data_IF_795963865703
#
_entry.id   IF_795963865703
#
_cell.length_a   1.000
_cell.length_b   1.000
_cell.length_c   1.000
_cell.angle_alpha   90.00
_cell.angle_beta   90.00
_cell.angle_gamma   90.00
#
_symmetry.space_group_name_H-M   'P 1'
#
loop_
_entity.id
_entity.type
_entity.pdbx_description
1 polymer ?
#
# COMPACT_ATOMS: atom_id res chain seq x y z
N UNK A 1 -1.15 -20.09 -10.49
CA UNK A 1 0.33 -19.95 -11.62
C UNK A 1 1.08 -21.25 -11.71
N UNK A 2 1.60 -21.45 -12.47
CA UNK A 2 2.35 -22.39 -12.73
C UNK A 2 3.87 -21.93 -11.66
N UNK A 3 4.41 -23.03 -11.25
CA UNK A 3 5.60 -22.62 -10.32
C UNK A 3 7.10 -21.77 -11.14
N UNK A 4 7.42 -22.42 -12.26
CA UNK A 4 8.03 -22.07 -13.23
C UNK A 4 7.96 -20.63 -13.65
N UNK A 5 6.14 -20.33 -14.11
CA UNK A 5 5.69 -18.63 -14.10
C UNK A 5 6.29 -18.10 -13.18
N UNK A 6 6.10 -18.17 -11.99
CA UNK A 6 6.62 -17.35 -10.71
C UNK A 6 7.94 -17.09 -10.51
N UNK A 7 8.56 -18.03 -11.04
CA UNK A 7 10.29 -18.28 -10.69
C UNK A 7 10.87 -17.31 -11.76
N UNK A 8 10.42 -17.50 -13.11
CA UNK A 8 10.48 -16.35 -14.30
C UNK A 8 10.37 -14.59 -13.72
N UNK A 9 9.35 -15.14 -13.40
CA UNK A 9 9.18 -13.25 -12.46
C UNK A 9 9.56 -12.60 -11.80
N UNK A 10 10.24 -13.76 -11.05
CA UNK A 10 11.07 -13.00 -9.82
C UNK A 10 12.61 -12.82 -9.91
N UNK A 11 12.87 -13.79 -10.95
CA UNK A 11 14.42 -13.80 -11.80
C UNK A 11 14.06 -12.38 -12.92
N UNK A 12 13.00 -12.31 -13.72
CA UNK A 12 13.42 -11.04 -14.05
C UNK A 12 13.11 -9.53 -13.28
N UNK A 13 12.36 -9.87 -11.82
CA UNK A 13 12.15 -8.27 -11.21
C UNK A 13 13.70 -8.37 -10.79
N UNK A 14 14.72 -9.77 -10.27
CA UNK A 14 15.69 -9.46 -9.60
C UNK A 14 17.05 -8.61 -10.79
N UNK A 15 16.84 -9.26 -12.05
CA UNK A 15 17.70 -8.51 -13.22
C UNK A 15 17.13 -7.27 -13.97
N UNK A 16 16.41 -6.71 -13.66
CA UNK A 16 15.22 -5.10 -13.58
C UNK A 16 16.37 -4.30 -12.63
N UNK A 17 15.84 -5.02 -11.15
CA UNK A 17 16.89 -4.11 -10.24
C UNK A 17 18.25 -4.04 -10.44
N UNK A 18 19.39 -5.06 -11.04
CA UNK A 18 20.39 -4.95 -11.23
C UNK A 18 20.13 -4.00 -12.24
N UNK A 19 20.02 -3.91 -13.52
CA UNK A 19 19.88 -2.85 -14.74
C UNK A 19 19.91 -1.83 -14.36
N UNK A 20 18.93 -1.56 -13.48
CA UNK A 20 18.57 -0.14 -13.41
C UNK A 20 19.79 0.25 -12.40
N UNK A 21 20.08 -0.53 -11.64
CA UNK A 21 21.16 -0.21 -11.10
C UNK A 21 22.52 0.45 -11.56
N UNK A 22 22.86 -0.09 -12.74
CA UNK A 22 23.97 -0.29 -13.75
C UNK A 22 23.75 0.56 -14.18
N UNK A 23 22.42 0.99 -14.54
CA UNK A 23 21.79 1.74 -15.92
C UNK A 23 20.78 2.89 -15.49
N UNK A 24 21.13 3.75 -14.49
CA UNK A 24 19.53 4.70 -13.92
C UNK A 24 19.10 5.13 -14.84
N UNK A 25 19.22 5.57 -16.64
CA UNK A 25 17.98 5.72 -17.56
C UNK A 25 17.59 4.92 -17.69
N UNK A 26 17.54 3.66 -17.43
CA UNK A 26 16.54 2.90 -17.67
C UNK A 26 15.20 2.86 -16.45
N UNK A 27 15.28 3.12 -15.75
CA UNK A 27 14.21 3.59 -14.57
C UNK A 27 13.37 4.59 -15.24
N UNK A 28 13.24 5.41 -16.56
CA UNK A 28 12.47 5.98 -17.28
C UNK A 28 12.03 5.15 -18.19
N UNK A 29 12.55 4.37 -18.90
CA UNK A 29 12.25 3.53 -20.03
C UNK A 29 11.25 2.42 -19.07
N UNK A 30 11.96 2.24 -17.99
CA UNK A 30 10.70 0.85 -17.13
C UNK A 30 9.60 2.13 -17.16
N UNK A 31 9.22 2.94 -16.36
CA UNK A 31 8.05 3.79 -16.15
C UNK A 31 7.44 3.95 -17.54
N UNK A 32 7.78 4.27 -18.33
CA UNK A 32 6.80 4.34 -19.95
C UNK A 32 6.99 2.84 -20.44
N UNK A 33 7.31 1.69 -20.40
CA UNK A 33 7.52 0.33 -20.56
C UNK A 33 5.94 -0.54 -19.73
N UNK A 34 6.05 0.49 -18.01
CA UNK A 34 4.48 0.38 -17.34
C UNK A 34 3.46 0.65 -17.84
N UNK A 35 3.54 1.81 -18.60
CA UNK A 35 2.48 2.87 -18.96
C UNK A 35 1.71 2.15 -20.35
N UNK A 36 2.23 1.50 -21.51
CA UNK A 36 2.83 0.92 -22.55
C UNK A 36 2.28 -0.36 -22.22
N UNK A 37 2.71 -1.19 -21.80
CA UNK A 37 2.37 -2.69 -21.42
C UNK A 37 0.97 -2.71 -20.74
N UNK A 38 0.65 -2.10 -19.54
CA UNK A 38 -0.87 -2.10 -19.00
C UNK A 38 -1.92 -1.59 -19.51
N UNK A 39 -1.37 -0.54 -20.15
CA UNK A 39 -2.93 0.21 -21.01
C UNK A 39 -2.92 -0.89 -22.17
N UNK A 40 -2.13 -1.55 -22.67
CA UNK A 40 -2.48 -2.68 -24.02
C UNK A 40 -3.27 -3.75 -23.48
N UNK A 41 -2.68 -4.24 -22.22
CA UNK A 41 -3.16 -5.49 -21.16
C UNK A 41 -4.61 -5.17 -21.30
N UNK A 42 -4.72 -3.80 -20.44
CA UNK A 42 -6.49 -3.39 -20.21
C UNK A 42 -7.28 -3.28 -21.68
N UNK A 43 -6.84 -2.81 -23.23
CA UNK A 43 -7.60 -2.31 -23.91
C UNK A 43 -8.36 -3.60 -24.61
N UNK A 44 -7.11 -4.67 -25.00
CA UNK A 44 -7.28 -5.80 -25.54
C UNK A 44 -7.91 -6.95 -24.78
N UNK A 45 -8.01 -7.19 -23.48
CA UNK A 45 -8.46 -7.57 -22.80
C UNK A 45 -9.98 -7.98 -22.76
N UNK A 46 -10.81 -8.94 -22.72
CA UNK A 46 -12.18 -9.50 -22.80
C UNK A 46 -12.64 -8.36 -21.77
N UNK A 47 -14.25 -8.32 -21.78
CA UNK A 47 -14.60 -7.35 -21.08
C UNK A 47 -15.03 -7.96 -19.77
N UNK A 48 -15.07 -9.10 -19.23
CA UNK A 48 -14.79 -9.78 -17.88
C UNK A 48 -13.91 -9.90 -17.36
N UNK A 49 -12.53 -9.50 -18.05
CA UNK A 49 -11.33 -9.78 -17.49
C UNK A 49 -10.46 -8.56 -17.35
N UNK A 50 -11.16 -7.57 -18.16
CA UNK A 50 -10.48 -6.21 -17.70
C UNK A 50 -10.84 -5.48 -16.71
N UNK A 51 -11.40 -5.69 -15.75
CA UNK A 51 -11.61 -5.12 -14.25
C UNK A 51 -10.50 -5.92 -13.49
N UNK A 52 -9.45 -6.98 -13.49
CA UNK A 52 -8.90 -7.88 -12.80
C UNK A 52 -7.40 -7.12 -13.96
N UNK A 53 -7.22 -6.81 -14.78
CA UNK A 53 -5.96 -6.12 -15.67
C UNK A 53 -5.93 -4.78 -15.13
N UNK A 54 -7.05 -4.29 -14.96
CA UNK A 54 -6.56 -3.15 -14.05
C UNK A 54 -6.30 -2.91 -12.81
N UNK A 55 -6.73 -3.75 -12.02
CA UNK A 55 -6.42 -4.10 -10.79
C UNK A 55 -4.74 -4.10 -10.53
N UNK A 56 -4.22 -5.98 -11.86
CA UNK A 56 -3.19 -5.54 -12.03
C UNK A 56 -2.32 -4.73 -12.05
N UNK A 57 -2.70 -3.75 -13.00
CA UNK A 57 -2.00 -2.66 -13.29
C UNK A 57 -1.29 -1.66 -12.49
N UNK A 58 -2.77 -1.20 -11.40
CA UNK A 58 -2.56 -0.50 -10.60
C UNK A 58 -1.39 -1.26 -9.45
N UNK A 59 -1.82 -2.21 -9.31
CA UNK A 59 -1.16 -2.96 -8.11
C UNK A 59 0.75 -2.76 -8.54
N UNK A 60 1.07 -2.94 -10.07
CA UNK A 60 2.17 -2.83 -10.39
C UNK A 60 2.72 -1.85 -9.85
N UNK A 61 1.92 -0.73 -10.93
CA UNK A 61 2.19 0.86 -10.30
C UNK A 61 2.41 1.19 -9.19
N UNK A 62 1.98 1.02 -7.73
CA UNK A 62 2.12 0.76 -6.45
C UNK A 62 3.10 0.43 -5.90
N UNK A 63 3.37 -0.71 -6.32
CA UNK A 63 5.08 -1.67 -6.21
C UNK A 63 5.95 -0.87 -6.59
N UNK A 64 5.78 -0.54 -8.46
CA UNK A 64 7.03 -0.05 -8.66
C UNK A 64 7.41 1.90 -8.26
N UNK A 65 6.06 2.60 -7.77
CA UNK A 65 6.09 3.94 -7.55
C UNK A 65 7.80 4.59 -6.95
N UNK A 66 8.19 3.74 -5.52
CA UNK A 66 8.86 4.48 -4.66
C UNK A 66 10.37 3.98 -5.20
N UNK A 67 10.26 2.86 -6.16
CA UNK A 67 11.54 2.55 -6.98
C UNK A 67 11.70 3.50 -7.82
N UNK A 68 10.80 3.98 -8.69
CA UNK A 68 10.49 4.99 -9.65
C UNK A 68 11.72 6.33 -9.49
N UNK A 69 10.62 6.39 -8.39
CA UNK A 69 11.04 8.02 -7.69
C UNK A 69 12.30 7.98 -7.16
N UNK A 70 12.93 6.45 -6.18
CA UNK A 70 14.36 6.75 -5.56
C UNK A 70 15.57 6.41 -6.91
N UNK A 71 15.05 6.29 -7.88
CA UNK A 71 16.19 6.27 -9.07
C UNK A 71 15.86 7.08 -10.42
N UNK A 72 15.11 8.88 -9.95
CA UNK A 72 14.83 9.43 -10.80
C UNK A 72 13.94 9.41 -12.06
N UNK A 73 13.23 8.08 -12.15
CA UNK A 73 12.75 7.81 -13.60
C UNK A 73 11.66 8.57 -13.83
N UNK A 74 11.12 9.60 -12.74
CA UNK A 74 9.57 10.12 -12.42
C UNK A 74 9.62 11.19 -13.86
N UNK A 75 8.88 11.40 -14.18
CA UNK A 75 8.88 12.75 -15.51
C UNK A 75 8.10 13.61 -14.34
N UNK A 76 6.98 12.74 -13.65
CA UNK A 76 6.38 14.03 -12.43
C UNK A 76 6.03 13.89 -11.36
N UNK A 77 6.63 14.65 -10.60
CA UNK A 77 6.71 13.75 -9.11
C UNK A 77 5.33 12.98 -8.75
N UNK A 78 3.99 13.37 -8.95
CA UNK A 78 2.81 12.57 -8.78
C UNK A 78 2.51 11.69 -9.85
N UNK A 79 3.57 11.44 -10.52
CA UNK A 79 2.82 10.07 -12.11
C UNK A 79 2.60 8.98 -11.85
N UNK A 80 3.12 8.39 -10.70
CA UNK A 80 2.35 6.87 -10.03
C UNK A 80 1.04 7.12 -9.80
N UNK A 81 0.31 8.51 -9.06
CA UNK A 81 -0.86 8.36 -8.75
C UNK A 81 -1.91 8.63 -9.76
N UNK A 82 -1.24 9.29 -10.80
CA UNK A 82 -2.04 9.86 -12.14
C UNK A 82 -1.93 8.43 -13.01
N UNK A 83 -1.18 7.68 -12.82
CA UNK A 83 -0.75 6.27 -13.65
C UNK A 83 -1.96 5.68 -13.24
N UNK A 84 -2.55 5.24 -11.82
CA UNK A 84 -3.17 4.58 -11.29
C UNK A 84 -4.78 5.19 -11.51
N UNK A 85 -4.81 6.36 -11.20
CA UNK A 85 -6.40 7.11 -11.79
C UNK A 85 -6.80 6.91 -13.28
N UNK A 86 -5.98 6.90 -14.33
CA UNK A 86 -5.58 6.46 -15.49
C UNK A 86 -6.24 5.35 -15.95
N UNK A 87 -5.55 4.56 -15.10
CA UNK A 87 -5.66 2.85 -15.25
C UNK A 87 -7.06 2.57 -15.04
N UNK A 88 -7.47 3.14 -13.92
CA UNK A 88 -9.07 2.95 -12.88
C UNK A 88 -9.88 3.85 -13.83
N UNK A 89 -9.89 4.90 -14.21
CA UNK A 89 -10.51 5.28 -15.73
C UNK A 89 -11.36 4.54 -16.80
N UNK A 90 -9.84 3.90 -17.51
CA UNK A 90 -10.32 3.02 -18.55
C UNK A 90 -10.81 2.09 -18.39
N UNK A 91 -10.74 1.71 -16.70
CA UNK A 91 -11.97 0.27 -16.04
C UNK A 91 -12.95 0.65 -16.27
N UNK A 92 -13.40 2.28 -15.55
CA UNK A 92 -14.43 2.72 -15.51
C UNK A 92 -15.39 2.95 -16.89
N UNK A 93 -14.94 3.31 -17.60
CA UNK A 93 -15.09 3.57 -19.28
C UNK A 93 -15.57 2.22 -19.84
N UNK A 94 -14.79 1.09 -19.31
CA UNK A 94 -14.86 -0.53 -20.37
C UNK A 94 -15.59 -1.19 -19.51
N UNK A 95 -15.96 -1.17 -18.45
CA UNK A 95 -16.42 -1.93 -17.38
C UNK A 95 -17.81 -1.33 -17.01
N UNK A 96 -18.79 -2.45 -16.58
CA UNK A 96 -20.20 -2.12 -15.90
C UNK A 96 -19.89 -1.89 -14.31
N UNK A 97 -20.41 -1.13 -13.48
CA UNK A 97 -20.43 -0.66 -12.28
C UNK A 97 -21.10 -1.70 -11.50
N UNK A 98 -20.72 -2.18 -10.54
CA UNK A 98 -22.02 -3.31 -9.71
C UNK A 98 -22.88 -2.86 -9.33
N UNK A 99 -22.54 -1.48 -8.44
CA UNK A 99 -23.53 -0.64 -7.77
C UNK A 99 -23.29 0.71 -7.86
N UNK A 100 -24.10 1.63 -7.34
CA UNK A 100 -23.73 2.79 -7.31
C UNK A 100 -22.94 3.51 -5.74
N UNK A 101 -21.47 3.47 -6.00
CA UNK A 101 -20.95 3.87 -4.85
C UNK A 101 -21.39 5.70 -4.49
N UNK A 102 -22.06 5.83 -3.95
CA UNK A 102 -22.63 7.25 -3.44
C UNK A 102 -21.86 7.58 -2.73
N UNK A 103 -21.31 7.02 -1.37
CA UNK A 103 -20.85 7.75 -0.44
C UNK A 103 -19.61 7.98 -1.06
N UNK A 104 -18.33 7.25 -1.89
CA UNK A 104 -17.27 7.65 -2.10
C UNK A 104 -17.50 8.70 -3.66
N UNK A 105 -18.59 8.98 -4.11
CA UNK A 105 -19.22 10.26 -5.05
C UNK A 105 -19.12 11.38 -4.40
N UNK A 106 -19.93 11.11 -3.24
CA UNK A 106 -20.07 12.30 -1.80
C UNK A 106 -18.69 12.94 -1.38
N UNK A 107 -17.72 11.63 -0.84
CA UNK A 107 -16.35 11.81 -0.72
C UNK A 107 -15.48 12.91 -1.39
N UNK A 108 -15.36 12.29 -2.77
CA UNK A 108 -15.17 13.41 -3.79
C UNK A 108 -15.61 14.72 -3.94
N UNK A 109 -17.19 15.31 -3.83
CA UNK A 109 -17.35 16.62 -3.97
C UNK A 109 -17.01 17.01 -2.37
N UNK A 110 -16.83 16.58 -1.67
CA UNK A 110 -16.57 17.29 0.16
C UNK A 110 -15.29 17.57 0.22
N UNK A 111 -14.62 17.52 -0.90
CA UNK A 111 -13.01 18.00 -1.34
C UNK A 111 -12.87 19.35 -1.93
N UNK A 112 -14.01 19.49 -2.53
CA UNK A 112 -14.28 20.66 -3.18
C UNK A 112 -13.99 22.26 -2.69
N UNK A 113 -14.65 22.08 -1.64
CA UNK A 113 -15.04 23.05 -1.23
C UNK A 113 -13.65 24.51 -0.69
N UNK A 114 -12.43 22.95 -0.18
CA UNK A 114 -11.22 23.43 0.16
C UNK A 114 -10.57 23.63 -0.96
N UNK A 115 -10.76 23.29 -2.26
CA UNK A 115 -9.87 23.92 -3.73
C UNK A 115 -10.46 25.43 -3.96
N UNK A 116 -11.81 25.48 -3.64
CA UNK A 116 -12.48 26.77 -3.99
C UNK A 116 -11.39 28.33 -2.71
N UNK A 117 -11.45 27.41 -1.22
CA UNK A 117 -10.92 27.97 -0.69
C UNK A 117 -9.40 28.98 -1.02
N UNK A 118 -8.79 27.25 -1.39
CA UNK A 118 -7.56 28.04 -1.48
C UNK A 118 -7.31 28.35 -2.95
N UNK A 119 -7.92 29.02 -3.22
CA UNK A 119 -8.07 29.69 -4.61
C UNK A 119 -8.28 30.97 -4.26
N UNK A 120 -9.34 31.46 -3.41
CA UNK A 120 -9.86 32.69 -2.90
C UNK A 120 -8.63 33.29 -1.96
N UNK A 121 -7.98 33.04 -1.41
CA UNK A 121 -7.51 32.33 -0.62
C UNK A 121 -5.51 32.58 -0.90
N UNK A 122 -5.26 32.71 -1.98
CA UNK A 122 -3.97 32.51 -3.06
C UNK A 122 -2.97 33.49 -2.53
N UNK A 123 -2.11 33.27 -2.44
CA UNK A 123 -1.08 34.39 -2.35
C UNK A 123 -0.23 35.08 -3.03
N UNK A 124 0.46 36.20 -3.49
CA UNK A 124 1.38 36.69 -4.39
C UNK A 124 2.40 35.47 -4.44
N UNK A 125 2.50 34.96 -5.64
CA UNK A 125 4.29 34.24 -5.64
C UNK A 125 4.11 32.68 -5.81
N UNK A 126 2.81 32.43 -4.94
CA UNK A 126 2.67 30.71 -4.72
C UNK A 126 1.74 29.86 -6.10
N UNK A 127 2.85 28.61 -6.11
CA UNK A 127 2.30 27.83 -7.36
C UNK A 127 1.04 27.14 -7.18
N UNK A 128 -0.07 27.49 -7.01
CA UNK A 128 -1.47 26.97 -6.48
C UNK A 128 -2.07 26.04 -6.43
N UNK A 129 -2.02 25.53 -8.35
CA UNK A 129 -1.74 24.35 -9.41
C UNK A 129 -0.79 23.20 -8.64
N UNK A 130 0.08 23.36 -8.53
CA UNK A 130 1.20 22.78 -7.90
C UNK A 130 0.55 22.15 -6.14
N UNK A 131 0.72 22.92 -5.38
CA UNK A 131 0.49 23.19 -3.86
C UNK A 131 -1.27 21.98 -3.98
N UNK A 132 -2.31 22.35 -4.56
CA UNK A 132 -3.41 21.89 -4.71
C UNK A 132 -2.70 20.43 -5.21
N UNK A 133 -2.96 20.08 -6.80
CA UNK A 133 -2.18 18.77 -7.49
C UNK A 133 -1.13 18.00 -6.06
N UNK A 134 -0.44 18.35 -5.48
CA UNK A 134 0.71 17.76 -4.59
C UNK A 134 -0.77 17.31 -3.17
N UNK A 135 -1.36 18.26 -2.68
CA UNK A 135 -2.37 17.44 -1.71
C UNK A 135 -3.30 16.38 -1.52
N UNK A 136 -4.11 16.96 -2.90
CA UNK A 136 -5.23 16.30 -3.49
C UNK A 136 -4.87 15.24 -4.25
N UNK A 137 -3.98 15.02 -4.79
CA UNK A 137 -3.67 14.13 -6.02
C UNK A 137 -3.78 12.53 -5.06
N UNK A 138 -3.77 12.21 -3.66
CA UNK A 138 -3.45 11.14 -3.06
C UNK A 138 -5.12 10.94 -2.65
N UNK A 139 -5.74 11.66 -2.20
CA UNK A 139 -7.10 11.65 -1.87
C UNK A 139 -8.16 11.19 -2.62
N UNK A 140 -8.03 12.31 -4.03
CA UNK A 140 -8.44 11.93 -5.13
C UNK A 140 -8.13 10.33 -5.81
N UNK A 141 -7.26 10.26 -5.73
CA UNK A 141 -6.95 8.29 -6.32
C UNK A 141 -7.67 8.07 -5.30
N UNK A 142 -7.42 7.52 -4.43
CA UNK A 142 -8.03 6.71 -3.12
C UNK A 142 -9.56 7.08 -3.63
N UNK A 143 -10.45 8.19 -3.83
CA UNK A 143 -11.96 8.14 -3.98
C UNK A 143 -12.24 7.39 -5.34
N UNK A 144 -10.93 7.89 -6.48
CA UNK A 144 -11.66 6.64 -7.67
C UNK A 144 -11.42 5.34 -7.53
N UNK A 145 -10.24 4.80 -7.30
CA UNK A 145 -10.02 3.77 -7.09
C UNK A 145 -10.95 3.06 -6.02
N UNK A 146 -11.64 3.27 -4.97
CA UNK A 146 -12.25 3.16 -3.94
C UNK A 146 -13.92 3.14 -5.11
N UNK A 147 -14.19 4.28 -5.88
CA UNK A 147 -15.50 3.83 -7.02
C UNK A 147 -15.34 2.41 -7.64
N UNK A 148 -14.06 2.42 -7.98
CA UNK A 148 -14.52 1.38 -8.96
C UNK A 148 -14.24 0.17 -8.12
N UNK A 149 -13.24 -0.25 -7.13
CA UNK A 149 -13.64 -1.31 -6.28
C UNK A 149 -14.70 -1.79 -5.37
N UNK A 150 -15.68 -0.45 -5.20
CA UNK A 150 -17.21 -1.14 -4.71
C UNK A 150 -17.75 -2.36 -5.05
N UNK A 151 -18.06 -2.98 -4.07
CA UNK A 151 -18.82 -4.36 -4.06
C UNK A 151 -18.33 -5.12 -5.31
N UNK A 152 -17.11 -5.00 -5.83
CA UNK A 152 -16.80 -5.52 -7.11
C UNK A 152 -16.04 -6.70 -6.77
N UNK A 153 -16.64 -7.72 -7.13
CA UNK A 153 -16.46 -9.16 -7.59
C UNK A 153 -14.97 -9.60 -8.40
N UNK A 154 -14.75 -10.55 -7.27
CA UNK A 154 -13.19 -10.74 -7.67
C UNK A 154 -12.82 -12.10 -7.12
N UNK A 155 -12.37 -13.41 -8.23
CA UNK A 155 -11.81 -14.64 -7.55
C UNK A 155 -11.01 -14.21 -6.29
N UNK A 156 -10.65 -15.30 -5.44
CA UNK A 156 -9.72 -15.77 -4.19
C UNK A 156 -8.18 -15.38 -5.26
N UNK A 157 -8.31 -16.23 -6.14
CA UNK A 157 -7.08 -16.32 -6.97
C UNK A 157 -6.25 -15.02 -7.76
N UNK A 158 -7.58 -14.43 -8.27
CA UNK A 158 -7.24 -13.11 -9.07
C UNK A 158 -6.64 -12.08 -8.24
N UNK A 159 -7.43 -11.95 -7.03
CA UNK A 159 -6.94 -11.16 -5.47
C UNK A 159 -5.36 -11.46 -5.29
N UNK A 160 -5.04 -12.60 -4.96
CA UNK A 160 -3.55 -13.19 -4.57
C UNK A 160 -2.75 -13.02 -6.02
N UNK A 161 -3.23 -12.52 -7.43
CA UNK A 161 -2.26 -12.37 -8.50
C UNK A 161 -2.01 -10.99 -8.45
N UNK A 162 -3.13 -10.22 -7.93
CA UNK A 162 -3.01 -8.30 -8.01
C UNK A 162 -2.14 -8.41 -6.83
N UNK A 163 -1.73 -8.70 -5.69
CA UNK A 163 -0.89 -8.81 -4.34
C UNK A 163 0.43 -9.56 -4.95
N UNK A 164 0.80 -9.89 -5.91
CA UNK A 164 2.03 -10.58 -6.33
C UNK A 164 2.19 -9.86 -7.46
N UNK A 165 1.36 -9.11 -8.14
CA UNK A 165 1.84 -8.15 -8.79
C UNK A 165 2.38 -6.73 -8.25
N UNK A 166 2.04 -6.00 -7.46
CA UNK A 166 2.48 -5.36 -6.25
C UNK A 166 3.95 -5.87 -5.70
N UNK A 167 3.67 -6.96 -5.26
CA UNK A 167 5.36 -7.45 -5.25
C UNK A 167 6.28 -7.73 -5.96
N UNK A 168 5.84 -7.77 -7.31
CA UNK A 168 7.25 -7.58 -8.00
C UNK A 168 7.89 -7.05 -8.18
N UNK A 169 7.94 -5.26 -8.82
CA UNK A 169 8.49 -4.30 -8.26
C UNK A 169 9.67 -4.07 -7.03
N UNK A 170 8.90 -4.76 -6.12
CA UNK A 170 9.58 -4.64 -4.48
C UNK A 170 11.05 -5.55 -4.29
N UNK A 171 10.77 -6.61 -5.73
CA UNK A 171 12.16 -7.18 -5.63
C UNK A 171 12.75 -6.88 -6.19
N UNK A 172 12.50 -6.19 -7.25
CA UNK A 172 13.56 -4.94 -8.11
C UNK A 172 14.51 -4.28 -7.08
N UNK A 173 13.31 -3.09 -6.14
CA UNK A 173 13.95 -2.28 -5.37
C UNK A 173 14.47 -2.88 -4.30
N UNK A 174 14.36 -4.12 -3.68
CA UNK A 174 15.14 -4.66 -2.71
C UNK A 174 16.38 -5.07 -3.13
N UNK A 175 16.72 -5.50 -4.40
CA UNK A 175 17.94 -5.83 -4.83
C UNK A 175 18.48 -4.42 -5.19
N UNK A 176 18.54 -3.55 -5.79
CA UNK A 176 18.90 -2.04 -6.08
C UNK A 176 19.20 -1.87 -5.07
N UNK A 177 18.47 -1.43 -3.79
CA UNK A 177 18.80 -1.18 -2.41
C UNK A 177 20.30 -2.19 -1.38
N UNK A 178 20.12 -3.36 -1.91
CA UNK A 178 21.25 -4.12 -1.29
C UNK A 178 22.88 -3.69 -2.47
N UNK A 179 22.67 -3.14 -3.77
CA UNK A 179 23.72 -2.44 -4.38
C UNK A 179 24.35 -1.13 -4.01
N UNK A 180 23.09 -0.58 -3.81
CA UNK A 180 23.25 0.96 -3.77
C UNK A 180 23.92 1.36 -1.82
N UNK A 181 23.43 0.48 -1.65
CA UNK A 181 24.35 0.63 0.28
C UNK A 181 24.58 -1.03 0.68
N UNK A 182 25.75 -1.42 -0.01
CA UNK A 182 26.00 -2.69 0.74
C UNK A 182 26.63 -3.13 1.91
N UNK A 183 27.07 -2.38 2.38
CA UNK A 183 27.66 -1.84 3.58
C UNK A 183 26.71 -0.90 4.59
N UNK A 184 26.14 -1.37 5.45
CA UNK A 184 24.89 -0.99 5.81
C UNK A 184 25.57 0.04 6.83
N UNK A 185 26.59 -0.92 7.60
CA UNK A 185 27.34 -0.31 9.21
C UNK A 185 27.94 1.07 8.94
N UNK A 186 28.46 1.44 7.49
CA UNK A 186 29.48 2.34 7.14
C UNK A 186 28.14 3.49 7.08
N UNK A 187 26.87 3.66 6.41
CA UNK A 187 26.01 4.55 6.74
C UNK A 187 25.14 4.57 7.74
N UNK A 188 25.10 3.97 9.04
CA UNK A 188 24.22 4.27 10.10
C UNK A 188 25.06 5.03 10.78
N UNK A 189 25.05 6.09 11.48
CA UNK A 189 25.72 6.82 12.16
C UNK A 189 25.08 7.81 13.78
N UNK A 190 23.53 7.40 13.82
CA UNK A 190 22.66 7.27 14.82
C UNK A 190 21.67 7.17 14.62
N UNK A 191 20.23 7.28 15.27
CA UNK A 191 19.07 6.45 15.67
C UNK A 191 17.82 7.39 14.83
N UNK A 192 18.13 8.54 14.21
CA UNK A 192 17.53 8.80 13.05
C UNK A 192 17.06 7.56 11.83
N UNK A 193 15.96 8.80 10.88
CA UNK A 193 15.54 7.50 9.92
C UNK A 193 16.86 7.78 8.69
N UNK A 194 17.11 6.83 7.95
CA UNK A 194 18.46 6.74 7.38
C UNK A 194 18.00 6.98 5.64
N UNK A 195 18.49 8.00 4.97
CA UNK A 195 18.38 7.99 3.96
C UNK A 195 19.55 7.45 2.83
N UNK A 196 20.71 7.28 3.51
CA UNK A 196 21.54 6.12 2.64
C UNK A 196 20.83 5.09 3.02
N UNK A 197 20.63 4.32 3.68
CA UNK A 197 19.97 2.74 3.69
C UNK A 197 19.05 2.75 2.79
N UNK A 198 18.08 4.12 2.55
CA UNK A 198 17.11 4.37 2.01
C UNK A 198 17.39 4.57 0.36
N UNK A 199 18.10 4.21 -0.25
CA UNK A 199 18.35 4.45 -1.70
C UNK A 199 18.59 5.74 -2.02
N UNK A 200 19.01 6.98 -0.88
CA UNK A 200 18.84 8.53 -1.05
C UNK A 200 17.54 8.55 -1.15
N UNK A 201 16.52 8.03 -0.99
CA UNK A 201 15.10 8.56 -1.17
C UNK A 201 14.15 8.45 0.29
N UNK A 202 13.07 8.98 0.41
CA UNK A 202 12.17 9.39 1.85
C UNK A 202 12.05 8.03 2.86
N UNK A 203 13.34 7.13 4.26
CA UNK A 203 12.94 6.13 4.45
C UNK A 203 11.31 5.96 4.86
N UNK A 204 10.33 6.39 5.47
CA UNK A 204 9.27 6.46 5.68
C UNK A 204 8.59 5.42 4.30
N UNK A 205 8.91 5.98 3.51
CA UNK A 205 7.72 5.41 2.29
C UNK A 205 8.53 4.24 1.89
N UNK A 206 10.40 3.85 2.14
CA UNK A 206 10.94 2.94 1.43
C UNK A 206 10.29 1.59 2.62
N UNK A 207 10.59 1.98 3.41
CA UNK A 207 9.76 1.50 4.65
C UNK A 207 8.22 0.89 4.62
N UNK A 208 7.96 1.35 3.82
CA UNK A 208 6.33 1.65 3.64
C UNK A 208 5.80 0.25 3.04
N UNK A 209 6.25 0.72 1.48
CA UNK A 209 6.46 -0.44 0.38
C UNK A 209 7.01 -1.52 0.62
N UNK A 210 8.49 -1.86 1.59
CA UNK A 210 8.76 -2.81 1.90
C UNK A 210 7.97 -3.99 2.94
N UNK A 211 7.73 -2.88 3.71
CA UNK A 211 6.53 -3.61 4.56
C UNK A 211 5.70 -4.33 3.66
N UNK A 212 4.54 -3.75 2.62
CA UNK A 212 4.09 -4.55 1.76
C UNK A 212 4.11 -5.47 1.35
N UNK A 213 5.52 -5.48 0.88
CA UNK A 213 6.16 -7.02 0.19
C UNK A 213 6.37 -7.86 1.21
N UNK A 214 6.54 -7.48 2.38
CA UNK A 214 6.78 -8.68 3.95
C UNK A 214 5.27 -9.14 4.04
N UNK A 215 4.50 -8.44 3.60
CA UNK A 215 2.69 -8.92 3.92
C UNK A 215 2.53 -9.97 3.59
N UNK A 216 2.50 -9.41 1.85
CA UNK A 216 2.44 -10.38 0.55
C UNK A 216 3.23 -11.46 0.86
N UNK A 217 4.47 -11.67 0.80
CA UNK A 217 5.63 -12.28 1.00
C UNK A 217 5.20 -13.50 2.00
N UNK A 218 4.77 -12.73 3.31
CA UNK A 218 4.36 -13.99 4.34
C UNK A 218 2.56 -14.61 3.95
N UNK A 219 1.35 -13.95 3.15
CA UNK A 219 0.56 -14.55 2.52
C UNK A 219 1.19 -15.63 1.44
N UNK A 220 2.22 -15.24 0.64
CA UNK A 220 2.58 -16.40 0.35
C UNK A 220 3.26 -17.41 0.49
N UNK A 221 4.12 -17.46 1.58
CA UNK A 221 4.68 -18.59 2.23
C UNK A 221 3.71 -18.89 2.87
N UNK A 222 2.78 -18.91 3.82
CA UNK A 222 1.76 -19.61 4.52
C UNK A 222 0.52 -20.52 3.15
N UNK A 223 -0.17 -19.90 2.78
CA UNK A 223 -1.17 -20.21 1.48
C UNK A 223 -0.71 -20.89 -0.08
N UNK A 224 0.52 -20.11 -0.46
CA UNK A 224 0.65 -20.73 -1.99
C UNK A 224 2.02 -21.01 -2.54
N UNK A 225 2.79 -21.39 -1.61
CA UNK A 225 4.05 -22.43 -1.50
C UNK A 225 3.91 -23.75 -1.41
N UNK A 226 3.03 -24.48 -2.03
CA UNK A 226 3.13 -25.54 -1.63
C UNK A 226 4.04 -26.13 -1.67
N UNK A 227 5.56 -26.15 -2.17
CA UNK A 227 6.81 -27.08 -1.83
C UNK A 227 7.86 -26.66 -0.97
N UNK A 228 8.51 -27.22 -0.52
CA UNK A 228 9.66 -26.04 0.22
C UNK A 228 10.43 -25.26 -0.58
N UNK A 229 10.79 -25.64 -1.74
CA UNK A 229 11.23 -24.82 -2.68
C UNK A 229 10.81 -23.62 -2.98
N UNK A 230 9.17 -23.34 -3.04
CA UNK A 230 8.83 -22.29 -2.95
C UNK A 230 8.85 -21.27 -1.80
N UNK A 231 8.50 -22.08 -0.72
CA UNK A 231 8.95 -21.47 0.84
C UNK A 231 10.06 -20.88 1.02
N UNK A 232 11.39 -21.62 0.70
CA UNK A 232 12.62 -20.92 0.65
C UNK A 232 12.87 -19.77 -0.07
N UNK A 233 12.09 -19.86 -1.48
CA UNK A 233 12.24 -18.38 -2.25
C UNK A 233 11.08 -17.41 -1.30
N UNK A 234 10.36 -17.52 -0.98
CA UNK A 234 9.49 -16.75 -0.07
C UNK A 234 10.26 -16.25 1.02
N UNK A 235 10.57 -16.85 1.70
CA UNK A 235 11.09 -16.90 3.08
C UNK A 235 12.43 -16.01 2.88
N UNK A 236 13.45 -16.01 2.16
CA UNK A 236 14.35 -15.77 1.14
C UNK A 236 13.97 -14.16 0.88
N UNK A 237 13.15 -13.96 0.06
CA UNK A 237 12.89 -12.84 -0.12
C UNK A 237 12.10 -11.60 1.27
N UNK A 238 11.69 -12.43 2.13
CA UNK A 238 11.03 -11.96 3.17
C UNK A 238 12.49 -11.53 3.80
N UNK A 239 12.91 -11.93 4.00
CA UNK A 239 14.08 -11.38 4.87
C UNK A 239 14.87 -10.84 4.55
N UNK A 240 15.16 -11.21 2.77
CA UNK A 240 15.66 -9.74 2.53
C UNK A 240 15.04 -8.08 2.69
N UNK A 241 13.97 -8.32 1.90
CA UNK A 241 12.76 -7.06 2.28
C UNK A 241 12.79 -6.57 3.50
N UNK A 242 12.42 -7.75 4.81
CA UNK A 242 12.66 -7.11 6.06
C UNK A 242 13.77 -6.41 6.35
N UNK A 243 14.64 -7.23 5.95
CA UNK A 243 16.41 -6.43 6.76
C UNK A 243 16.29 -5.14 5.92
N UNK A 244 15.85 -5.05 4.70
CA UNK A 244 16.23 -3.87 4.13
C UNK A 244 14.99 -2.74 4.53
N UNK A 245 13.84 -3.09 4.96
CA UNK A 245 13.15 -2.13 5.16
C UNK A 245 13.08 -1.89 7.01
N UNK A 246 13.59 -2.73 7.51
CA UNK A 246 14.66 -2.59 9.10
C UNK A 246 15.16 -1.14 9.31
N UNK A 247 16.33 -1.68 8.28
CA UNK A 247 17.81 -0.91 8.25
C UNK A 247 17.44 0.71 7.94
N UNK A 248 16.23 0.83 7.14
CA UNK A 248 15.87 2.26 7.30
C UNK A 248 15.60 2.94 7.98
N UNK A 249 15.91 2.47 9.37
CA UNK A 249 15.60 3.58 10.38
C UNK A 249 13.67 4.28 10.87
N UNK A 250 13.01 3.59 9.77
CA UNK A 250 11.68 3.96 9.69
C UNK A 250 10.21 2.95 10.34
N UNK A 251 10.45 3.33 11.80
CA UNK A 251 9.74 2.65 12.30
C UNK A 251 7.83 2.26 11.79
N UNK A 252 7.67 3.22 11.46
CA UNK A 252 5.94 3.49 10.99
C UNK A 252 6.04 2.45 9.75
N UNK A 253 6.27 2.05 8.84
CA UNK A 253 6.26 0.78 7.85
C UNK A 253 6.26 -0.15 7.97
N UNK A 254 7.69 -0.25 8.90
CA UNK A 254 7.88 -2.23 9.69
C UNK A 254 6.28 -2.57 10.57
N UNK A 255 6.18 -1.39 11.42
CA UNK A 255 5.15 -1.71 12.72
C UNK A 255 3.70 -1.65 11.56
N UNK A 256 3.81 -0.82 10.46
CA UNK A 256 2.41 -0.84 9.87
C UNK A 256 2.71 -2.63 9.16
N UNK A 257 3.57 -2.96 8.81
CA UNK A 257 3.44 -4.67 8.45
C UNK A 257 2.75 -5.64 9.35
N UNK A 258 3.74 -5.71 10.43
CA UNK A 258 3.36 -6.38 11.55
C UNK A 258 2.13 -6.33 11.85
N UNK A 259 1.54 -5.43 12.30
CA UNK A 259 0.17 -5.54 12.33
C UNK A 259 -0.91 -5.78 11.09
N UNK A 260 -0.12 -5.49 9.78
CA UNK A 260 -1.18 -6.09 8.37
C UNK A 260 -0.90 -7.96 8.56
N UNK A 261 -0.05 -8.39 9.48
CA UNK A 261 1.06 -10.17 9.30
C UNK A 261 0.02 -10.53 10.62
N UNK A 262 -0.60 -9.91 11.36
CA UNK A 262 -0.92 -10.33 12.66
C UNK A 262 -2.61 -10.57 12.21
N UNK A 263 -3.11 -9.48 11.88
CA UNK A 263 -4.96 -9.27 10.91
C UNK A 263 -4.40 -10.30 10.41
N UNK A 264 -3.85 -10.96 9.10
CA UNK A 264 -3.87 -11.88 8.08
C UNK A 264 -3.83 -12.95 8.92
N UNK A 265 -2.86 -13.48 9.99
CA UNK A 265 -2.60 -14.78 10.39
C UNK A 265 -3.84 -15.51 11.34
N UNK A 266 -4.44 -14.11 12.17
CA UNK A 266 -5.70 -14.37 12.78
C UNK A 266 -6.47 -14.76 12.37
N UNK A 267 -6.92 -13.99 10.72
CA UNK A 267 -8.12 -14.51 10.00
C UNK A 267 -8.13 -15.65 9.15
N UNK A 268 -6.80 -16.13 8.60
CA UNK A 268 -6.49 -16.93 8.00
C UNK A 268 -6.70 -18.02 8.58
N UNK A 269 -5.64 -17.95 10.14
CA UNK A 269 -6.02 -19.28 10.54
C UNK A 269 -7.62 -19.70 11.10
N UNK A 270 -8.74 -18.56 11.34
CA UNK A 270 -9.86 -18.72 11.74
C UNK A 270 -10.70 -19.55 10.48
N UNK A 271 -10.37 -19.53 9.49
CA UNK A 271 -10.99 -19.71 7.90
C UNK A 271 -10.68 -21.41 7.48
N UNK A 272 -9.02 -21.77 7.98
CA UNK A 272 -8.92 -22.91 7.68
C UNK A 272 -9.04 -24.12 8.38
N UNK A 273 -9.39 -25.30 8.10
CA UNK A 273 -9.28 -26.79 8.72
C UNK A 273 -8.38 -27.00 9.98
N UNK A 274 -8.96 -27.88 10.47
CA UNK A 274 -7.86 -28.45 11.68
C UNK A 274 -6.30 -28.96 11.44
N UNK A 275 -6.61 -29.64 10.73
CA UNK A 275 -4.98 -30.21 9.83
C UNK A 275 -4.09 -29.00 9.51
N UNK A 276 -4.96 -27.59 8.66
CA UNK A 276 -4.04 -26.46 8.34
C UNK A 276 -4.27 -25.85 9.33
N UNK A 277 -4.28 -25.84 10.46
CA UNK A 277 -4.32 -25.27 11.74
C UNK A 277 -2.85 -26.05 12.48
N UNK A 278 -3.06 -27.08 12.24
CA UNK A 278 -1.31 -27.70 12.99
C UNK A 278 -0.66 -27.35 11.80
N UNK A 279 -1.09 -27.24 10.65
CA UNK A 279 0.25 -26.82 9.38
C UNK A 279 0.36 -25.78 9.80
N UNK A 280 -0.35 -24.40 10.13
CA UNK A 280 0.37 -23.53 10.55
C UNK A 280 0.78 -22.97 11.57
N UNK A 281 0.69 -23.70 12.43
CA UNK A 281 1.27 -23.51 14.04
C UNK A 281 2.76 -23.69 13.77
N UNK A 282 2.98 -25.03 13.04
CA UNK A 282 4.43 -25.34 12.71
C UNK A 282 5.25 -24.67 12.26
N UNK A 283 4.65 -23.87 10.90
CA UNK A 283 5.33 -22.76 10.32
C UNK A 283 5.57 -21.36 10.88
N UNK A 284 4.72 -20.95 11.74
CA UNK A 284 4.92 -19.67 12.81
C UNK A 284 6.00 -19.91 13.50
N UNK A 285 6.50 -21.04 13.96
CA UNK A 285 7.54 -21.12 14.84
C UNK A 285 9.10 -20.68 13.99
N UNK A 286 8.88 -21.25 12.74
CA UNK A 286 10.13 -21.70 11.92
C UNK A 286 9.93 -19.82 11.24
N UNK A 287 9.02 -19.44 10.99
CA UNK A 287 8.51 -17.69 10.86
C UNK A 287 9.20 -16.86 11.65
N UNK A 288 8.97 -16.72 12.68
CA UNK A 288 9.31 -16.23 14.11
C UNK A 288 11.25 -16.49 14.36
N UNK A 289 11.42 -17.77 14.25
CA UNK A 289 13.21 -17.73 13.99
C UNK A 289 13.37 -17.02 12.67
N UNK A 290 12.86 -16.89 11.97
CA UNK A 290 13.40 -15.88 10.74
C UNK A 290 13.31 -14.85 11.18
N UNK A 291 12.18 -14.25 11.87
CA UNK A 291 12.25 -12.73 12.39
C UNK A 291 13.13 -11.89 12.91
N UNK A 292 13.36 -13.26 14.18
CA UNK A 292 14.72 -13.10 14.54
C UNK A 292 15.48 -13.16 14.29
N UNK A 293 15.91 -13.78 13.27
CA UNK A 293 17.38 -13.91 12.55
C UNK A 293 17.49 -12.38 11.50
N UNK A 294 16.48 -11.83 11.56
CA UNK A 294 16.38 -10.50 10.44
C UNK A 294 16.68 -9.63 11.57
N UNK A 295 15.99 -9.60 12.91
CA UNK A 295 16.16 -8.69 13.71
C UNK A 295 17.58 -8.63 14.24
N UNK A 296 18.46 -9.71 14.66
CA UNK A 296 19.72 -9.89 14.91
C UNK A 296 20.88 -9.54 13.98
N UNK A 297 20.66 -10.04 12.44
CA UNK A 297 21.40 -9.23 11.36
C UNK A 297 21.44 -8.11 11.34
N UNK A 298 20.07 -7.56 11.23
CA UNK A 298 19.91 -5.92 11.46
C UNK A 298 20.56 -5.63 12.94
N UNK A 299 20.44 -5.56 13.87
CA UNK A 299 21.27 -5.26 14.95
C UNK A 299 22.55 -5.56 15.39
N UNK A 300 23.29 -6.20 14.11
CA UNK A 300 24.59 -6.48 14.03
C UNK A 300 25.37 -5.74 12.74
N UNK A 301 24.38 -5.60 12.07
CA UNK A 301 24.86 -4.42 10.90
C UNK A 301 24.52 -3.01 11.01
N UNK A 302 23.83 -2.56 12.58
CA UNK A 302 23.85 -1.20 13.27
C UNK A 302 24.47 -1.06 14.26
N UNK A 303 25.55 -1.84 14.77
CA UNK A 303 25.85 -1.81 15.86
C UNK A 303 25.01 -1.38 17.09
N UNK A 304 23.96 -2.22 16.93
CA UNK A 304 23.28 -1.71 18.38
C UNK A 304 21.91 -0.28 17.91
N UNK A 305 22.39 0.33 17.44
CA UNK A 305 21.67 1.65 16.85
C UNK A 305 20.14 1.26 16.56
N UNK A 306 20.37 0.41 15.62
CA UNK A 306 18.33 0.19 15.72
C UNK A 306 17.82 -0.40 17.19
N UNK A 307 18.24 -0.88 17.85
CA UNK A 307 17.82 -1.41 19.40
C UNK A 307 17.16 0.20 20.09
N UNK A 308 17.94 1.03 19.86
CA UNK A 308 17.84 2.29 20.55
C UNK A 308 17.08 3.06 19.91
N UNK A 309 16.84 3.19 18.54
CA UNK A 309 15.64 3.81 17.50
C UNK A 309 14.60 2.62 17.62
N UNK A 310 14.50 1.88 18.06
CA UNK A 310 12.67 1.01 18.27
C UNK A 310 12.35 1.25 19.95
N UNK A 311 13.69 1.35 20.83
CA UNK A 311 13.04 1.48 22.22
C UNK A 311 13.27 3.17 22.16
N UNK A 312 13.11 4.31 21.50
CA UNK A 312 13.31 5.18 21.40
C UNK A 312 13.97 6.21 22.35
N UNK A 313 15.41 5.68 22.18
CA UNK A 313 16.65 5.82 22.64
C UNK A 313 17.25 6.72 21.74
N UNK A 314 18.21 8.09 22.45
CA UNK A 314 19.83 7.73 21.08
C UNK A 314 20.78 7.40 21.23
N UNK A 315 21.83 7.54 20.26
CA UNK A 315 22.77 7.09 19.99
C UNK A 315 23.64 6.53 21.29
N UNK A 316 23.39 7.47 22.32
CA UNK A 316 24.17 6.43 23.47
C UNK A 316 23.16 5.96 24.61
N UNK A 317 22.38 5.75 23.92
CA UNK A 317 20.75 5.10 25.29
C UNK A 317 20.38 5.81 26.00
N UNK A 318 19.96 7.19 25.99
CA UNK A 318 19.89 8.03 26.86
C UNK A 318 18.09 7.87 26.07
N UNK A 319 17.08 7.90 26.68
CA UNK A 319 15.54 8.28 26.46
C UNK A 319 15.15 9.29 25.61
N UNK A 320 14.49 9.62 24.41
CA UNK A 320 14.21 10.84 23.73
C UNK A 320 12.91 11.65 24.54
N UNK A 321 12.82 12.64 25.24
CA UNK A 321 11.38 13.37 25.69
C UNK A 321 10.73 13.41 24.51
N UNK A 322 10.99 13.21 22.90
CA UNK A 322 10.08 12.97 22.08
C UNK A 322 10.13 12.34 21.24
N UNK A 323 9.00 11.09 21.43
CA UNK A 323 8.98 9.93 20.69
C UNK A 323 8.27 10.30 18.97
N UNK A 324 7.27 11.13 18.89
CA UNK A 324 6.87 10.95 17.60
C UNK A 324 7.61 12.29 16.64
N UNK A 325 8.84 13.05 17.07
CA UNK A 325 9.46 13.36 16.01
C UNK A 325 9.41 14.51 15.70
N UNK A 326 8.57 15.25 16.16
CA UNK A 326 8.13 16.90 15.95
C UNK A 326 6.53 16.69 15.73
N UNK A 327 5.91 15.36 15.27
CA UNK A 327 4.49 15.05 14.77
C UNK A 327 3.59 15.66 15.55
N UNK A 328 3.87 15.67 17.14
CA UNK A 328 2.73 16.69 18.06
C UNK A 328 2.62 17.60 17.46
N UNK A 329 3.58 18.54 17.38
CA UNK A 329 3.26 20.03 17.37
C UNK A 329 2.65 20.11 15.92
N UNK A 330 3.28 19.60 14.40
CA UNK A 330 2.33 19.64 13.54
C UNK A 330 1.23 19.49 14.02
N UNK A 331 0.27 18.35 14.36
CA UNK A 331 -0.44 17.75 14.82
C UNK A 331 -1.54 18.72 15.61
N UNK A 332 -0.81 19.37 16.51
CA UNK A 332 -1.20 20.64 17.40
C UNK A 332 -2.04 21.70 16.69
N UNK A 333 -0.77 22.45 15.67
CA UNK A 333 -1.10 23.71 15.01
C UNK A 333 -2.21 23.30 13.59
N UNK A 334 -2.38 22.24 13.18
CA UNK A 334 -3.06 21.65 11.96
C UNK A 334 -4.52 21.78 13.07
N UNK A 335 -4.81 21.31 13.91
CA UNK A 335 -5.93 21.32 14.62
C UNK A 335 -6.41 22.68 15.51
N UNK A 336 -5.66 23.01 15.83
CA UNK A 336 -5.87 25.21 15.89
C UNK A 336 -6.43 25.33 14.74
N UNK A 337 -5.87 25.48 13.50
CA UNK A 337 -6.00 26.00 12.12
C UNK A 337 -7.56 25.41 12.09
N UNK A 338 -7.93 24.45 12.43
CA UNK A 338 -9.08 23.41 12.14
C UNK A 338 -10.06 24.32 13.07
N UNK A 339 -10.41 24.60 14.69
CA UNK A 339 -10.91 25.42 15.74
C UNK A 339 -10.91 26.79 14.68
N UNK A 340 -9.97 27.49 14.38
CA UNK A 340 -9.92 28.58 13.64
C UNK A 340 -10.62 28.72 12.57
N UNK A 341 -11.14 27.91 11.52
CA UNK A 341 -11.65 27.96 10.51
C UNK A 341 -12.61 26.29 10.49
N UNK A 342 -13.25 26.22 11.25
CA UNK A 342 -14.30 25.01 11.05
C UNK A 342 -14.83 24.57 10.27
N UNK A 343 -15.68 25.55 9.35
CA UNK A 343 -16.36 25.12 8.63
C UNK A 343 -15.98 24.47 7.16
N UNK A 344 -15.07 25.62 6.40
CA UNK A 344 -14.55 25.60 5.27
C UNK A 344 -12.89 25.48 5.48
N UNK A 345 -12.55 25.05 6.55
CA UNK A 345 -10.75 24.98 6.55
C UNK A 345 -10.38 26.40 6.11
N UNK A 346 -9.02 25.86 6.30
CA UNK A 346 -7.87 27.10 5.64
C UNK A 346 -7.84 27.07 4.29
N UNK A 347 -8.27 26.12 3.17
CA UNK A 347 -7.91 25.83 2.12
C UNK A 347 -6.76 24.88 2.00
N UNK A 348 -7.13 23.81 1.05
CA UNK A 348 -6.01 23.01 0.81
C UNK A 348 -4.38 23.41 0.24
N UNK A 349 -3.75 22.89 0.62
CA UNK A 349 -1.80 23.20 0.65
C UNK A 349 -1.95 24.40 1.25
N UNK A 350 -2.56 25.32 2.15
CA UNK A 350 -2.70 26.34 2.48
C UNK A 350 -1.57 26.11 4.36
N UNK A 351 -1.99 25.11 4.64
CA UNK A 351 -1.23 24.59 6.09
C UNK A 351 0.06 24.69 5.82
N UNK A 352 0.62 24.42 4.86
CA UNK A 352 2.33 24.55 5.05
C UNK A 352 3.23 26.48 5.15
N UNK A 353 1.91 26.61 4.50
CA UNK A 353 2.69 27.75 4.38
C UNK A 353 1.85 29.26 5.57
N UNK A 354 1.13 28.74 6.14
CA UNK A 354 0.76 28.89 7.25
C UNK A 354 1.18 28.76 8.62
N UNK A 355 2.07 27.45 8.49
CA UNK A 355 3.22 27.31 9.61
C UNK A 355 4.65 27.97 9.44
N UNK A 356 4.64 27.96 8.08
CA UNK A 356 5.85 29.09 7.91
C UNK A 356 5.62 30.40 8.27
N UNK A 357 4.44 31.41 8.20
CA UNK A 357 4.09 32.55 8.61
C UNK A 357 4.42 32.58 9.94
N UNK A 358 3.60 31.60 10.80
CA UNK A 358 3.61 31.64 11.88
C UNK A 358 4.85 30.79 12.99
N UNK A 359 5.14 29.92 12.42
CA UNK A 359 6.51 29.37 13.85
C UNK A 359 7.33 29.60 13.03
N UNK A 360 8.13 29.73 11.26
CA UNK A 360 9.12 29.83 10.58
C UNK A 360 9.64 28.60 10.20
N UNK A 361 8.73 27.61 10.30
CA UNK A 361 8.80 26.32 10.09
C UNK A 361 8.42 25.67 8.76
N UNK A 362 9.04 25.43 7.50
CA UNK A 362 8.70 24.98 6.77
C UNK A 362 8.67 23.31 6.74
N UNK A 363 7.69 22.91 6.78
CA UNK A 363 7.58 21.52 7.08
C UNK A 363 6.14 21.34 6.78
N UNK A 364 5.77 20.53 5.46
CA UNK A 364 4.23 19.41 5.05
C UNK A 364 3.57 18.75 6.52
N UNK A 365 2.48 18.69 6.41
CA UNK A 365 1.44 17.85 7.57
C UNK A 365 2.44 16.10 6.87
N UNK A 366 2.62 15.63 7.96
CA UNK A 366 2.84 14.01 7.79
C UNK A 366 1.79 13.04 8.23
N UNK A 367 0.37 13.77 8.69
CA UNK A 367 -0.36 13.10 9.09
C UNK A 367 -1.62 13.54 8.12
N UNK A 368 -2.38 12.23 7.58
CA UNK A 368 -3.39 13.14 6.29
C UNK A 368 -5.03 13.53 7.20
N UNK A 369 -5.02 12.96 8.34
CA UNK A 369 -6.44 12.77 9.26
C UNK A 369 -6.50 14.41 10.03
N UNK A 370 -5.04 14.80 10.51
CA UNK A 370 -4.90 16.27 10.45
C UNK A 370 -4.96 17.26 10.09
N UNK A 371 -4.59 16.94 8.61
CA UNK A 371 -4.79 17.69 7.35
C UNK A 371 -5.48 18.01 7.20
N UNK A 372 -6.84 16.83 6.48
CA UNK A 372 -8.06 16.91 5.71
C UNK A 372 -9.09 17.82 6.30
N UNK A 373 -8.85 17.86 8.48
CA UNK A 373 -9.71 18.71 9.03
C UNK A 373 -8.80 20.07 9.23
N UNK A 374 -7.69 20.16 9.07
CA UNK A 374 -7.59 21.95 8.96
C UNK A 374 -7.71 22.48 7.43
N UNK A 375 -7.61 21.53 6.21
CA UNK A 375 -7.88 22.25 4.96
C UNK A 375 -9.02 22.21 4.92
N UNK A 376 -9.85 21.33 5.09
CA UNK A 376 -11.55 21.32 4.58
C UNK A 376 -12.60 21.56 5.68
N UNK A 377 -12.09 21.54 6.83
CA UNK A 377 -13.23 22.22 7.83
C UNK A 377 -14.11 20.84 8.28
N UNK A 378 -15.32 21.20 8.48
CA UNK A 378 -16.31 20.23 8.71
C UNK A 378 -16.46 19.18 7.57
N UNK A 379 -16.29 19.80 5.96
CA UNK A 379 -16.33 19.22 5.11
C UNK A 379 -15.39 18.03 5.47
N UNK A 380 -14.27 17.90 5.52
CA UNK A 380 -13.11 17.21 5.98
C UNK A 380 -13.42 16.15 6.78
N UNK A 381 -14.30 16.62 7.66
CA UNK A 381 -14.69 15.36 8.93
C UNK A 381 -15.84 14.54 8.36
N UNK A 382 -16.80 14.95 7.83
CA UNK A 382 -17.38 14.10 6.93
C UNK A 382 -16.69 13.28 5.95
N UNK A 383 -15.45 13.90 4.62
CA UNK A 383 -15.04 13.16 4.02
C UNK A 383 -14.19 11.95 4.88
N UNK A 384 -13.54 12.16 5.84
CA UNK A 384 -12.99 11.41 6.55
C UNK A 384 -13.65 10.41 7.67
N UNK A 385 -14.98 10.68 7.71
CA UNK A 385 -15.61 9.54 8.23
C UNK A 385 -16.32 8.57 7.29
N UNK A 386 -16.29 8.80 6.32
CA UNK A 386 -16.74 7.78 4.92
C UNK A 386 -15.63 7.07 4.80
N UNK A 387 -14.46 7.63 4.77
CA UNK A 387 -13.55 6.39 4.34
C UNK A 387 -13.15 5.45 5.62
N UNK A 388 -13.45 5.92 6.82
CA UNK A 388 -13.40 5.47 8.11
C UNK A 388 -14.85 4.31 8.43
N UNK A 389 -15.80 4.59 8.01
CA UNK A 389 -16.92 3.93 8.14
C UNK A 389 -17.25 2.98 7.18
N UNK A 390 -17.49 3.68 5.45
CA UNK A 390 -17.81 2.90 4.48
C UNK A 390 -17.20 1.40 4.46
N UNK A 391 -15.52 1.17 4.55
CA UNK A 391 -14.94 -0.36 4.61
C UNK A 391 -15.76 -0.94 5.74
N UNK A 392 -15.88 -1.01 7.15
CA UNK A 392 -16.39 -1.42 8.07
C UNK A 392 -18.15 -1.62 8.41
N UNK A 393 -18.77 -0.80 7.24
CA UNK A 393 -20.31 -1.09 7.16
C UNK A 393 -20.20 -2.14 6.17
N UNK A 394 -19.64 -2.41 4.97
CA UNK A 394 -19.38 -3.24 3.99
C UNK A 394 -18.71 -4.31 4.60
N UNK A 395 -18.01 -4.57 5.63
CA UNK A 395 -17.27 -5.64 6.04
C UNK A 395 -18.44 -6.70 7.24
N UNK A 396 -19.68 -5.47 7.42
CA UNK A 396 -20.39 -6.30 8.38
C UNK A 396 -21.26 -7.27 7.36
N UNK A 397 -21.62 -6.73 6.17
CA UNK A 397 -22.27 -7.59 5.00
C UNK A 397 -21.88 -8.59 4.69
N UNK A 398 -20.09 -8.48 4.22
CA UNK A 398 -19.41 -9.25 3.63
C UNK A 398 -18.00 -9.89 4.50
N UNK A 399 -18.41 -10.91 4.83
CA UNK A 399 -17.26 -11.20 5.38
C UNK A 399 -16.70 -12.52 4.66
N UNK A 400 -16.01 -12.15 3.52
CA UNK A 400 -15.29 -13.46 2.56
C UNK A 400 -14.08 -12.99 2.44
N UNK A 401 -13.63 -11.75 2.30
CA UNK A 401 -12.40 -11.33 2.42
C UNK A 401 -11.32 -11.63 3.69
N UNK A 402 -10.31 -12.31 3.50
CA UNK A 402 -9.55 -12.78 4.39
C UNK A 402 -8.40 -11.90 4.86
N UNK A 403 -8.42 -10.75 3.72
CA UNK A 403 -6.99 -9.80 4.09
C UNK A 403 -7.61 -8.24 4.43
N UNK A 404 -8.98 -8.38 4.58
CA UNK A 404 -9.81 -6.90 4.48
C UNK A 404 -9.80 -6.02 5.96
N UNK A 405 -8.99 -7.08 7.04
CA UNK A 405 -8.63 -5.87 8.01
C UNK A 405 -6.26 -5.73 7.98
N UNK A 406 -6.13 -6.64 7.02
CA UNK A 406 -4.83 -5.95 6.56
C UNK A 406 -4.27 -4.85 5.99
N UNK A 407 -5.54 -4.83 4.97
CA UNK A 407 -5.80 -3.89 4.05
C UNK A 407 -6.16 -2.10 4.88
N UNK A 408 -7.33 -2.82 5.68
CA UNK A 408 -8.15 -1.55 6.13
C UNK A 408 -6.72 -0.58 7.25
N UNK A 409 -5.71 -1.76 7.86
CA UNK A 409 -5.17 -1.28 9.14
C UNK A 409 -3.58 -0.47 8.10
N UNK A 410 -3.33 -1.05 6.99
CA UNK A 410 -2.57 -0.63 6.23
C UNK A 410 -3.08 0.90 5.68
N UNK A 411 -4.02 1.20 5.08
CA UNK A 411 -4.38 2.53 4.92
C UNK A 411 -4.63 3.12 6.04
N UNK A 412 -5.17 2.95 7.34
CA UNK A 412 -5.35 3.63 8.45
C UNK A 412 -4.35 4.43 8.99
N UNK A 413 -3.24 3.12 9.01
CA UNK A 413 -1.62 3.78 9.30
C UNK A 413 -0.68 4.32 8.95
N UNK A 414 -0.74 4.19 7.60
CA UNK A 414 -0.16 4.72 6.64
C UNK A 414 -0.37 6.17 6.48
N UNK A 415 -1.60 6.66 6.37
CA UNK A 415 -2.04 8.06 6.37
C UNK A 415 -1.79 8.54 7.85
N UNK A 416 -1.76 8.27 8.46
CA UNK A 416 -1.39 8.53 9.92
C UNK A 416 0.15 8.96 10.43
N UNK A 417 1.14 7.94 9.72
CA UNK A 417 2.27 7.72 9.93
C UNK A 417 3.38 8.37 8.37
N UNK A 418 2.64 8.52 7.29
CA UNK A 418 3.16 8.98 6.24
C UNK A 418 2.44 9.86 5.09
N UNK A 419 1.29 10.20 5.29
CA UNK A 419 0.18 10.66 5.03
C UNK A 419 0.18 9.80 3.29
N UNK A 420 -0.79 10.77 2.21
CA UNK A 420 -0.68 9.99 1.16
C UNK A 420 0.17 10.41 -0.18
N UNK A 421 1.59 10.79 0.86
CA UNK A 421 2.69 11.14 -0.36
C UNK A 421 3.06 9.78 -1.77
N UNK A 422 2.27 8.83 -1.27
CA UNK A 422 2.26 7.67 -2.47
C UNK A 422 1.20 6.77 -2.64
N UNK A 423 1.00 6.44 -4.12
CA UNK A 423 -0.58 5.71 -4.30
C UNK A 423 -0.44 4.86 -3.51
N UNK A 424 0.23 3.70 -2.22
CA UNK A 424 0.13 2.89 -2.06
C UNK A 424 -1.25 2.54 -1.06
N UNK A 425 -1.22 3.77 -0.48
CA UNK A 425 -2.18 3.61 0.83
C UNK A 425 -3.66 4.00 0.15
N UNK A 426 -4.20 4.70 -1.15
CA UNK A 426 -5.49 4.93 -2.12
C UNK A 426 -5.36 3.46 -2.78
N UNK A 427 -4.81 2.67 -3.16
CA UNK A 427 -5.02 1.65 -3.73
C UNK A 427 -5.34 0.46 -3.00
N UNK A 428 -4.35 0.04 -1.71
CA UNK A 428 -4.88 -0.99 -1.11
C UNK A 428 -5.92 -0.46 -0.08
N UNK A 429 -6.44 0.85 -0.06
CA UNK A 429 -7.74 1.07 0.49
C UNK A 429 -8.38 0.19 -0.06
N UNK A 430 -8.80 1.15 -1.62
CA UNK A 430 -10.10 0.21 -2.73
C UNK A 430 -10.09 -1.83 -2.64
N UNK A 431 -8.89 -2.31 -2.46
CA UNK A 431 -8.71 -3.63 -2.12
C UNK A 431 -9.62 -4.01 -1.12
N UNK A 432 -10.10 -3.41 0.28
CA UNK A 432 -10.62 -3.55 1.44
C UNK A 432 -12.10 -3.82 0.81
N UNK A 433 -12.79 -3.01 -0.59
CA UNK A 433 -13.91 -2.95 -0.81
C UNK A 433 -14.75 -4.12 -1.85
N UNK A 434 -13.69 -4.90 -2.04
CA UNK A 434 -13.68 -5.98 -3.13
C UNK A 434 -14.58 -6.64 -2.71
N UNK A 435 -15.40 -7.61 -3.71
CA UNK A 435 -16.37 -8.91 -2.99
C UNK A 435 -15.48 -9.96 -3.54
N UNK A 436 -14.84 -10.91 -2.28
CA UNK A 436 -13.73 -12.07 -2.60
C UNK A 436 -14.78 -13.05 -2.80
N UNK A 437 -14.47 -13.88 -4.16
CA UNK A 437 -15.36 -15.05 -4.59
C UNK A 437 -14.34 -16.10 -4.00
N UNK A 438 -14.63 -17.38 -3.25
CA UNK A 438 -14.38 -18.54 -3.86
C UNK A 438 -14.59 -19.06 -4.43
N UNK A 439 -13.88 -20.60 -5.60
CA UNK A 439 -14.82 -21.27 -6.09
C UNK A 439 -15.64 -22.04 -5.28
N UNK A 440 -16.41 -21.85 -5.18
CA UNK A 440 -17.61 -22.89 -5.32
C UNK A 440 -17.33 -24.20 -5.97
N UNK A 441 -16.61 -25.15 -5.41
CA UNK A 441 -17.08 -26.66 -5.76
C UNK A 441 -18.38 -27.02 -6.03
N UNK A 442 -18.44 -26.95 -7.74
CA UNK A 442 -19.73 -27.83 -8.27
C UNK A 442 -20.04 -28.65 -7.85
N UNK A 443 -20.92 -29.44 -6.91
CA UNK A 443 -21.61 -30.30 -6.22
C UNK A 443 -22.16 -30.55 -7.90
N UNK A 444 -21.48 -31.73 -8.30
CA UNK A 444 -22.14 -32.73 -9.60
C UNK A 444 -23.54 -33.35 -8.85
N UNK A 445 -24.65 -31.99 -8.73
CA UNK A 445 -25.48 -33.07 -8.67
C UNK A 445 -25.97 -33.93 -10.20
N UNK A 446 -25.74 -35.00 -10.29
CA UNK A 446 -26.08 -35.95 -11.04
C UNK A 446 -27.03 -35.50 -11.70
N UNK A 447 -27.65 -36.08 -12.84
CA UNK A 447 -28.83 -36.27 -13.18
C UNK A 447 -29.62 -36.90 -12.44
N UNK A 448 -31.02 -36.43 -12.15
CA UNK A 448 -31.69 -37.51 -12.09
C UNK A 448 -32.37 -38.73 -12.54
N UNK A 449 -32.57 -40.22 -12.15
CA UNK A 449 -32.45 -40.85 -12.89
C UNK A 449 -33.95 -40.58 -13.20
N UNK A 450 -34.17 -40.59 -14.69
CA UNK A 450 -34.83 -41.37 -15.30
C UNK A 450 -36.38 -42.35 -14.64
N UNK A 451 -37.07 -41.92 -13.88
CA UNK A 451 -38.09 -43.26 -13.64
C UNK A 451 -38.56 -43.82 -15.11
N UNK A 452 -38.23 -44.72 -15.71
CA UNK A 452 -39.03 -45.38 -16.56
C UNK A 452 -40.24 -45.89 -16.15
N UNK A 453 -41.49 -45.24 -16.19
CA UNK A 453 -42.50 -46.23 -16.22
C UNK A 453 -42.56 -46.94 -17.33
N UNK A 454 -42.38 -48.28 -16.91
CA UNK A 454 -42.76 -49.54 -17.61
C UNK A 454 -44.44 -49.48 -17.97
N UNK A 455 -44.37 -49.92 -19.26
CA UNK A 455 -45.45 -50.10 -19.50
C UNK A 455 -45.92 -51.59 -19.77
N UNK A 456 -46.93 -52.12 -18.94
CA UNK A 456 -47.45 -53.35 -19.09
C UNK A 456 -48.64 -53.91 -18.64
N UNK A 457 -49.34 -54.04 -19.95
CA UNK A 457 -50.23 -55.31 -20.28
C UNK A 457 -51.96 -54.73 -19.60
N UNK A 458 -52.93 -54.20 -20.23
CA UNK A 458 -54.48 -55.50 -20.84
C UNK A 458 -53.84 -55.60 -22.30
#
# INVERSE_FOLDING_TARGET
MNNFSYIKKIGFHVLLGLAIYAVSFLSKVYLFAICVYFANQILTAKPSQKPVQVLLACAYVVGSEVFIRMTGGNFLYEASKYLVILFVFMGLFTTRLPSQPIGYIMYLFLLLPGIIVAGLNSSPGSNLRTDIAFNLSGPVCLGIVALFCYKRKISFQNLNKVLLYMALPLVSMTIYLFFYTPDVRATVTGTGSNFAASGGFGPNQVSTVLGLGMFVLTARFFMLSPNLFLKIISGVLLAAMSFRGVVTFSRGGILTALFMIAAYLFFYFRKVNIKAKFRITRLVVIFTALALSVWLISSLQTGGLIENRYANRDALGREKEDVTTGRSDLISFEFNEFLNNPVFGVGVGKIKILREQKEGLLAASHNEVSRILAEHGLFGVFAFSILLLAPMLFRFKNKNNVFFYSFYLFWFLTVNHSAMRIAAPAFVYGLCLLDVRFKSKRVNKSPATKLVKNTGNS
#
